data_IF_121236601857
#
_entry.id   IF_121236601857
#
_cell.length_a   1.000
_cell.length_b   1.000
_cell.length_c   1.000
_cell.angle_alpha   90.00
_cell.angle_beta   90.00
_cell.angle_gamma   90.00
#
_symmetry.space_group_name_H-M   'P 1'
#
loop_
_entity.id
_entity.type
_entity.pdbx_description
1 polymer ?
#
# COMPACT_ATOMS: atom_id res chain seq x y z
N UNK A 1 -66.76 28.89 3.08
CA UNK A 1 -67.45 29.08 1.72
C UNK A 1 -65.81 29.41 0.88
N UNK A 2 -66.20 28.62 -0.09
CA UNK A 2 -65.09 29.31 -1.49
C UNK A 2 -65.98 29.80 -3.03
N UNK A 3 -65.62 30.42 -3.68
CA UNK A 3 -64.44 31.47 -4.22
C UNK A 3 -64.53 32.10 -5.40
N UNK A 4 -63.71 33.16 -5.47
CA UNK A 4 -63.90 33.87 -6.98
C UNK A 4 -62.50 34.15 -7.55
N UNK A 5 -62.20 34.17 -8.68
CA UNK A 5 -61.38 33.33 -9.14
C UNK A 5 -60.41 34.36 -10.64
N UNK A 6 -59.51 33.67 -11.32
CA UNK A 6 -59.13 34.28 -12.31
C UNK A 6 -57.84 35.24 -12.23
N UNK A 7 -56.63 35.54 -13.14
CA UNK A 7 -56.27 34.81 -14.26
C UNK A 7 -55.06 34.55 -14.80
N UNK A 8 -54.96 33.93 -15.82
CA UNK A 8 -53.50 33.91 -16.50
C UNK A 8 -52.80 34.72 -17.14
N UNK A 9 -51.32 35.28 -16.96
CA UNK A 9 -50.97 36.43 -17.89
C UNK A 9 -49.67 35.43 -18.23
N UNK A 10 -49.73 35.08 -20.13
CA UNK A 10 -48.74 33.92 -20.73
C UNK A 10 -48.39 35.42 -21.64
N UNK A 11 -47.12 35.27 -22.27
CA UNK A 11 -46.78 36.07 -23.36
C UNK A 11 -44.88 36.04 -23.11
N UNK A 12 -43.99 36.15 -24.37
CA UNK A 12 -44.11 34.97 -25.45
C UNK A 12 -42.92 34.12 -25.53
N UNK A 13 -42.87 33.04 -26.31
CA UNK A 13 -41.92 32.62 -27.06
C UNK A 13 -41.20 33.05 -28.17
N UNK A 14 -39.87 32.99 -28.66
CA UNK A 14 -39.30 32.85 -29.54
C UNK A 14 -37.95 33.78 -30.37
N UNK A 15 -36.78 33.64 -31.28
CA UNK A 15 -37.12 32.33 -31.97
C UNK A 15 -35.96 31.95 -31.79
N UNK A 16 -35.42 30.75 -31.71
CA UNK A 16 -34.50 30.28 -32.01
C UNK A 16 -33.80 30.33 -33.78
N UNK A 17 -32.31 30.55 -33.46
CA UNK A 17 -31.86 30.78 -35.09
C UNK A 17 -30.46 29.28 -35.18
N UNK A 18 -30.63 29.30 -36.12
CA UNK A 18 -30.17 27.96 -36.76
C UNK A 18 -28.64 28.01 -37.28
N UNK A 19 -27.78 27.04 -37.46
CA UNK A 19 -26.15 26.91 -37.15
C UNK A 19 -25.57 27.56 -38.58
N UNK A 20 -24.26 28.25 -38.19
CA UNK A 20 -23.16 28.62 -39.29
C UNK A 20 -22.07 27.35 -38.85
N UNK A 21 -22.10 26.42 -40.28
CA UNK A 21 -21.22 25.83 -40.81
C UNK A 21 -20.42 26.24 -41.58
N UNK A 22 -18.70 26.48 -41.45
CA UNK A 22 -17.65 26.54 -42.53
C UNK A 22 -16.25 26.03 -41.64
N UNK A 23 -15.80 24.97 -41.81
CA UNK A 23 -14.77 24.29 -43.01
C UNK A 23 -13.38 25.04 -42.81
N UNK A 24 -12.10 24.37 -42.62
CA UNK A 24 -11.17 24.19 -43.56
C UNK A 24 -10.16 23.44 -42.54
N UNK A 25 -10.14 22.04 -42.87
CA UNK A 25 -8.95 21.35 -43.64
C UNK A 25 -7.37 21.86 -43.05
N UNK A 26 -7.15 20.99 -42.73
CA UNK A 26 -5.41 21.02 -43.18
C UNK A 26 -4.68 19.51 -43.16
N UNK A 27 -5.16 18.94 -43.86
CA UNK A 27 -4.34 17.26 -43.99
C UNK A 27 -3.76 17.19 -46.06
N UNK A 28 -2.06 17.73 -45.44
CA UNK A 28 -1.29 17.10 -46.37
C UNK A 28 -0.05 18.14 -45.79
N UNK A 29 1.12 17.21 -45.95
CA UNK A 29 2.26 16.68 -46.94
C UNK A 29 2.85 15.05 -46.37
N UNK A 30 3.12 14.35 -46.55
CA UNK A 30 3.75 13.38 -47.55
C UNK A 30 5.50 13.90 -47.47
N UNK A 31 6.36 13.12 -47.33
CA UNK A 31 6.70 12.24 -47.92
C UNK A 31 8.21 11.66 -47.75
N UNK A 32 8.43 10.35 -47.81
CA UNK A 32 9.04 10.03 -48.22
C UNK A 32 9.53 8.45 -47.98
N UNK A 33 9.49 7.63 -49.14
CA UNK A 33 9.87 6.16 -49.26
C UNK A 33 11.27 6.20 -49.10
N UNK A 34 11.98 5.28 -48.82
CA UNK A 34 13.11 4.79 -49.24
C UNK A 34 12.86 3.00 -49.29
N UNK A 35 12.37 2.39 -50.68
CA UNK A 35 12.85 0.97 -50.64
C UNK A 35 14.10 1.20 -50.84
N UNK A 36 15.05 0.21 -50.54
CA UNK A 36 16.40 -0.08 -51.06
C UNK A 36 16.36 -1.94 -51.24
N UNK A 37 16.96 -2.68 -52.40
CA UNK A 37 16.22 -3.51 -52.89
C UNK A 37 17.58 -5.14 -52.77
N UNK A 38 17.08 -6.08 -52.68
CA UNK A 38 18.01 -7.45 -53.15
C UNK A 38 18.90 -7.44 -53.96
N UNK A 39 20.04 -7.39 -53.92
CA UNK A 39 21.25 -8.04 -54.21
C UNK A 39 21.63 -9.26 -54.70
N UNK A 40 22.03 -10.17 -55.73
CA UNK A 40 21.63 -11.43 -56.23
C UNK A 40 22.74 -11.77 -56.10
N UNK A 41 23.25 -13.18 -55.44
CA UNK A 41 24.42 -14.39 -55.63
C UNK A 41 25.62 -13.55 -56.57
N UNK A 42 26.62 -14.47 -56.08
CA UNK A 42 27.84 -14.79 -56.64
C UNK A 42 28.50 -15.85 -55.65
N UNK A 43 28.57 -17.31 -56.51
CA UNK A 43 29.01 -18.28 -56.14
C UNK A 43 30.61 -18.68 -56.55
N UNK A 44 31.40 -19.20 -55.26
CA UNK A 44 32.55 -20.00 -55.93
C UNK A 44 33.87 -19.63 -55.78
N UNK A 45 34.46 -19.67 -55.05
CA UNK A 45 35.90 -20.06 -55.09
C UNK A 45 36.65 -20.67 -53.65
N UNK A 46 37.06 -22.13 -53.97
CA UNK A 46 38.08 -22.94 -52.82
C UNK A 46 38.86 -22.05 -52.44
N UNK A 47 39.00 -22.18 -51.01
CA UNK A 47 40.56 -21.93 -50.59
C UNK A 47 40.20 -22.55 -48.83
N UNK A 48 41.24 -23.80 -49.19
CA UNK A 48 41.80 -24.88 -48.01
C UNK A 48 42.92 -24.13 -47.92
N UNK A 49 42.58 -22.83 -46.83
CA UNK A 49 43.45 -22.25 -45.69
C UNK A 49 43.44 -22.46 -44.12
N UNK A 50 44.17 -23.94 -44.01
CA UNK A 50 43.97 -24.24 -42.35
C UNK A 50 44.59 -23.46 -41.49
N UNK A 51 43.90 -22.84 -40.89
CA UNK A 51 44.50 -22.05 -39.31
C UNK A 51 44.07 -22.75 -38.10
N UNK A 52 44.97 -23.45 -37.59
CA UNK A 52 45.38 -24.02 -36.60
C UNK A 52 44.48 -23.21 -35.78
N UNK A 53 43.35 -22.79 -35.03
CA UNK A 53 42.97 -22.28 -33.98
C UNK A 53 42.75 -23.29 -33.00
N UNK A 54 43.76 -23.09 -32.31
CA UNK A 54 43.87 -23.77 -31.14
C UNK A 54 42.50 -23.47 -30.21
N UNK A 55 41.61 -24.03 -30.29
CA UNK A 55 40.63 -24.14 -29.15
C UNK A 55 40.98 -24.43 -27.86
N UNK A 56 41.51 -22.77 -27.00
CA UNK A 56 41.54 -23.12 -25.72
C UNK A 56 40.20 -23.43 -25.18
N UNK A 57 39.59 -24.31 -24.33
CA UNK A 57 38.32 -24.08 -23.57
C UNK A 57 38.58 -22.65 -22.78
N UNK A 58 37.74 -21.91 -23.47
CA UNK A 58 37.33 -21.13 -22.35
C UNK A 58 36.82 -21.10 -21.52
N UNK A 59 37.22 -21.53 -20.18
CA UNK A 59 36.86 -21.96 -18.76
C UNK A 59 35.43 -20.69 -18.68
N UNK A 60 34.42 -20.84 -19.29
CA UNK A 60 33.10 -20.38 -18.79
C UNK A 60 33.48 -20.01 -16.94
N UNK A 61 33.62 -19.18 -16.84
CA UNK A 61 33.95 -18.66 -15.04
C UNK A 61 32.10 -19.10 -14.87
N UNK A 62 32.27 -19.85 -14.28
CA UNK A 62 30.94 -20.46 -13.72
C UNK A 62 30.79 -18.68 -12.65
N UNK A 63 30.06 -18.16 -12.72
CA UNK A 63 29.78 -16.58 -11.83
C UNK A 63 29.69 -17.58 -10.12
N UNK A 64 30.39 -16.69 -9.56
CA UNK A 64 30.54 -17.12 -8.01
C UNK A 64 28.98 -17.82 -7.33
N UNK A 65 28.81 -18.77 -7.06
CA UNK A 65 26.88 -19.05 -6.88
C UNK A 65 27.06 -17.81 -5.81
N UNK A 66 25.73 -17.39 -6.25
CA UNK A 66 25.19 -16.01 -5.51
C UNK A 66 24.66 -16.63 -4.11
N UNK A 67 25.03 -15.69 -3.04
CA UNK A 67 25.00 -15.72 -1.77
C UNK A 67 23.44 -16.32 -1.31
N UNK A 68 23.45 -17.21 -0.75
CA UNK A 68 22.17 -17.63 -0.47
C UNK A 68 21.52 -16.88 0.73
N UNK A 69 20.66 -16.43 0.34
CA UNK A 69 19.78 -15.36 1.35
C UNK A 69 19.67 -15.67 2.49
N UNK A 70 19.68 -15.43 3.90
CA UNK A 70 19.22 -16.40 4.88
C UNK A 70 18.24 -16.46 5.07
N UNK A 71 17.46 -17.67 5.59
CA UNK A 71 16.27 -17.87 5.65
C UNK A 71 15.28 -17.58 6.59
N UNK A 72 14.36 -16.75 6.64
CA UNK A 72 13.31 -16.13 7.21
C UNK A 72 12.38 -17.46 7.58
N UNK A 73 12.02 -18.01 9.24
CA UNK A 73 11.23 -18.84 9.35
C UNK A 73 9.47 -18.05 9.67
N UNK A 74 8.97 -16.96 9.23
CA UNK A 74 8.26 -16.02 8.93
C UNK A 74 7.12 -17.09 7.68
N UNK A 75 5.47 -16.82 8.40
CA UNK A 75 4.53 -17.19 7.69
C UNK A 75 3.47 -15.97 7.24
N UNK A 76 3.30 -15.31 6.50
CA UNK A 76 2.57 -14.68 6.22
C UNK A 76 1.16 -15.07 5.87
N UNK A 77 -0.11 -14.36 6.28
CA UNK A 77 -1.53 -14.26 5.64
C UNK A 77 -1.91 -14.61 4.68
N UNK A 78 -2.29 -15.73 4.02
CA UNK A 78 -3.14 -16.24 3.15
C UNK A 78 -4.96 -16.05 3.03
N UNK A 79 -5.05 -14.87 2.23
CA UNK A 79 -6.76 -14.76 1.97
C UNK A 79 -6.71 -13.79 0.41
N UNK A 80 -7.90 -13.79 0.22
CA UNK A 80 -8.58 -12.75 -0.68
C UNK A 80 -9.23 -11.74 -0.17
N UNK A 81 -9.88 -11.99 0.96
CA UNK A 81 -10.48 -10.67 1.45
C UNK A 81 -9.81 -10.74 3.55
N UNK A 82 -9.84 -9.77 3.58
CA UNK A 82 -10.15 -9.97 5.37
C UNK A 82 -11.03 -8.49 5.46
N UNK A 83 -11.67 -9.42 6.52
CA UNK A 83 -12.71 -8.52 7.85
C UNK A 83 -12.40 -8.39 9.09
N UNK A 84 -11.99 -7.12 9.97
CA UNK A 84 -11.60 -7.57 11.24
C UNK A 84 -12.53 -6.24 11.90
N UNK A 85 -13.20 -6.00 12.86
CA UNK A 85 -14.02 -5.49 13.99
C UNK A 85 -12.99 -5.27 15.53
N UNK A 86 -13.13 -4.10 15.50
CA UNK A 86 -11.85 -4.47 16.61
C UNK A 86 -12.00 -3.00 17.67
N UNK A 87 -11.67 -2.93 18.40
CA UNK A 87 -11.48 -1.46 19.74
C UNK A 87 -10.05 -0.81 19.47
N UNK A 88 -10.02 0.20 19.54
CA UNK A 88 -8.55 0.83 19.56
C UNK A 88 -8.96 1.95 20.88
N UNK A 89 -7.84 2.02 21.70
CA UNK A 89 -7.42 2.94 22.52
C UNK A 89 -6.38 3.46 22.12
N UNK A 90 -6.38 5.03 22.12
CA UNK A 90 -5.27 5.87 21.25
C UNK A 90 -5.13 6.93 22.69
N UNK A 91 -3.64 6.98 23.28
CA UNK A 91 -2.89 8.12 23.76
C UNK A 91 -1.78 8.91 22.87
N UNK A 92 -2.31 10.07 22.55
CA UNK A 92 -1.74 10.76 21.52
C UNK A 92 -1.63 12.47 22.51
N UNK A 93 -0.82 12.93 22.43
CA UNK A 93 -0.82 14.83 22.34
C UNK A 93 -1.07 14.50 23.60
N UNK A 94 -1.28 13.73 25.51
CA UNK A 94 -2.05 13.76 26.34
C UNK A 94 -3.53 14.16 26.10
N UNK A 95 -3.62 13.12 25.34
CA UNK A 95 -5.93 12.72 24.87
C UNK A 95 -5.68 11.61 24.49
N UNK A 96 -6.55 10.95 25.58
CA UNK A 96 -6.86 9.68 24.84
C UNK A 96 -8.84 8.85 24.85
N UNK A 97 -8.68 8.59 23.70
CA UNK A 97 -9.70 8.48 22.60
C UNK A 97 -10.23 6.66 22.63
N UNK A 98 -11.17 6.23 22.32
CA UNK A 98 -11.94 4.72 22.54
C UNK A 98 -12.66 5.17 21.12
N UNK A 99 -12.33 4.28 20.17
CA UNK A 99 -12.45 4.39 18.81
C UNK A 99 -13.31 2.36 18.43
N UNK A 100 -14.62 2.51 17.89
CA UNK A 100 -14.77 0.86 17.35
C UNK A 100 -13.95 1.09 15.77
N UNK A 101 -13.12 0.17 16.05
CA UNK A 101 -12.08 -0.10 14.55
C UNK A 101 -13.00 -1.03 13.49
N UNK A 102 -13.06 -0.91 12.67
CA UNK A 102 -13.52 -1.84 11.18
C UNK A 102 -12.78 -1.66 10.08
N UNK A 103 -12.02 -2.50 9.57
CA UNK A 103 -10.74 -3.34 8.89
C UNK A 103 -11.21 -4.00 8.21
N UNK A 104 -10.93 -3.49 6.59
CA UNK A 104 -11.48 -4.64 5.76
C UNK A 104 -10.42 -4.51 4.56
N UNK A 105 -9.83 -5.64 3.80
CA UNK A 105 -9.00 -5.43 3.29
C UNK A 105 -8.96 -6.68 1.75
N UNK A 106 -8.83 -6.22 0.76
CA UNK A 106 -8.66 -7.15 -0.11
C UNK A 106 -7.21 -7.25 -0.58
N UNK A 107 -6.70 -8.53 -0.37
CA UNK A 107 -5.06 -8.54 -0.61
C UNK A 107 -4.42 -7.68 -1.85
N UNK A 108 -3.24 -7.32 -1.26
CA UNK A 108 -2.55 -6.26 -2.26
C UNK A 108 -3.09 -5.31 -2.95
N UNK A 109 -4.31 -5.47 -2.78
CA UNK A 109 -5.28 -4.22 -3.40
C UNK A 109 -6.12 -3.19 -2.94
N UNK A 110 -6.85 -3.00 -2.26
CA UNK A 110 -7.31 -1.95 -1.10
C UNK A 110 -7.06 -2.12 0.50
N UNK A 111 -7.04 -1.50 1.20
CA UNK A 111 -7.03 -1.19 2.90
C UNK A 111 -7.85 -0.28 3.00
N UNK A 112 -9.31 -0.50 3.53
CA UNK A 112 -10.65 0.40 3.67
C UNK A 112 -10.49 0.21 5.61
N UNK A 113 -10.56 1.28 6.30
CA UNK A 113 -10.45 1.29 7.39
C UNK A 113 -11.39 2.41 8.13
N UNK A 114 -12.48 2.18 9.34
CA UNK A 114 -12.87 3.08 9.43
C UNK A 114 -12.72 3.47 10.99
N UNK A 115 -13.06 4.38 11.70
CA UNK A 115 -12.64 4.66 13.25
C UNK A 115 -14.32 5.69 13.47
N UNK A 116 -14.77 5.06 14.40
CA UNK A 116 -16.03 5.78 15.03
C UNK A 116 -16.02 5.46 16.52
N UNK A 117 -16.07 6.91 16.96
CA UNK A 117 -16.19 7.02 18.68
C UNK A 117 -18.15 7.19 19.11
N UNK A 118 -18.02 6.83 19.95
CA UNK A 118 -19.89 6.96 20.20
C UNK A 118 -20.81 6.16 19.45
N UNK A 119 -20.77 5.31 18.78
CA UNK A 119 -21.29 4.77 17.24
C UNK A 119 -21.65 5.80 15.95
N UNK A 120 -20.94 7.16 16.14
CA UNK A 120 -20.56 7.98 15.07
C UNK A 120 -19.25 7.64 14.31
N UNK A 121 -19.01 7.37 12.78
CA UNK A 121 -18.21 7.31 11.99
C UNK A 121 -17.09 8.60 12.32
N UNK A 122 -16.39 8.45 13.13
CA UNK A 122 -15.67 9.96 12.87
C UNK A 122 -14.36 9.98 11.45
N UNK A 123 -14.05 8.97 11.31
CA UNK A 123 -13.18 8.85 10.34
C UNK A 123 -12.77 7.68 9.85
N UNK A 124 -12.80 7.87 8.12
CA UNK A 124 -12.78 7.15 7.05
C UNK A 124 -10.98 6.94 6.36
N UNK A 125 -10.56 6.00 5.89
CA UNK A 125 -9.61 5.73 4.97
C UNK A 125 -9.87 4.86 4.15
N UNK A 126 -9.35 4.78 3.06
CA UNK A 126 -9.01 4.39 1.73
C UNK A 126 -7.55 4.16 1.17
N UNK A 127 -6.98 3.08 1.41
CA UNK A 127 -5.54 3.09 0.69
C UNK A 127 -5.50 2.16 -0.08
N UNK A 128 -5.17 2.28 -1.34
CA UNK A 128 -4.83 1.70 -2.19
C UNK A 128 -2.94 1.29 -2.77
N UNK A 129 -2.31 0.44 -3.49
CA UNK A 129 -0.65 0.72 -4.37
C UNK A 129 -0.58 1.94 -4.10
N UNK A 130 -0.92 3.14 -4.67
CA UNK A 130 -0.51 4.38 -5.27
C UNK A 130 -0.94 5.39 -4.54
N UNK A 131 -2.67 5.37 -4.07
CA UNK A 131 -3.04 6.19 -3.23
C UNK A 131 -3.74 6.22 -2.11
N UNK A 132 -3.88 7.19 -1.35
CA UNK A 132 -4.24 7.36 0.27
C UNK A 132 -4.86 8.72 -0.09
N UNK A 133 -6.58 7.97 1.04
CA UNK A 133 -7.77 8.93 0.87
C UNK A 133 -8.17 8.64 2.45
N UNK A 134 -8.49 9.76 2.90
CA UNK A 134 -8.97 9.92 4.13
C UNK A 134 -10.22 10.89 4.16
N UNK A 135 -11.18 10.49 5.33
CA UNK A 135 -12.59 11.62 4.97
C UNK A 135 -11.84 11.79 7.06
N UNK A 136 -11.98 13.04 7.37
CA UNK A 136 -12.64 13.38 9.02
C UNK A 136 -13.89 14.28 8.81
N UNK A 137 -14.85 13.09 8.96
CA UNK A 137 -16.34 13.56 9.15
C UNK A 137 -16.35 14.46 10.67
N UNK A 138 -15.42 14.31 11.11
CA UNK A 138 -15.84 15.27 12.32
C UNK A 138 -15.41 16.77 12.36
N UNK A 139 -14.21 17.04 11.17
CA UNK A 139 -13.89 18.09 10.77
C UNK A 139 -14.63 18.66 9.62
N UNK A 140 -15.49 18.11 9.03
CA UNK A 140 -15.60 17.64 7.57
C UNK A 140 -14.49 18.27 6.66
N UNK A 141 -13.82 17.42 6.65
CA UNK A 141 -12.29 17.25 5.70
C UNK A 141 -11.91 16.28 4.78
N UNK A 142 -11.02 16.18 4.02
CA UNK A 142 -10.76 15.12 3.37
C UNK A 142 -9.42 15.36 2.66
N UNK A 143 -8.61 14.37 2.76
CA UNK A 143 -7.42 14.27 2.43
C UNK A 143 -7.56 12.93 0.84
N UNK A 144 -6.61 13.86 -0.42
CA UNK A 144 -6.80 12.50 -1.13
C UNK A 144 -5.59 13.11 -2.03
N UNK A 145 -4.43 12.20 -1.98
CA UNK A 145 -3.32 11.83 -1.91
C UNK A 145 -1.98 10.79 -2.55
N UNK A 146 -1.14 10.81 -2.55
CA UNK A 146 0.02 9.84 -2.27
C UNK A 146 0.10 9.80 -0.80
N UNK A 147 1.17 8.80 -0.39
CA UNK A 147 1.54 7.94 0.74
C UNK A 147 2.45 9.62 1.86
N UNK A 148 2.91 10.52 0.86
CA UNK A 148 3.33 11.41 1.73
C UNK A 148 2.62 11.85 2.93
N UNK A 149 1.21 11.63 3.18
CA UNK A 149 0.31 12.15 4.33
C UNK A 149 0.34 11.06 5.49
N UNK A 150 1.02 9.76 5.45
CA UNK A 150 0.98 8.51 6.05
C UNK A 150 2.13 9.10 6.62
N UNK A 151 3.10 9.41 5.61
CA UNK A 151 4.98 9.39 6.05
C UNK A 151 4.87 10.76 7.25
N UNK A 152 4.19 11.85 6.90
CA UNK A 152 4.46 13.04 7.70
C UNK A 152 3.80 12.63 9.36
N UNK A 153 2.77 11.62 8.95
CA UNK A 153 1.75 11.06 10.36
C UNK A 153 2.25 10.23 11.40
N UNK A 154 2.96 9.59 10.66
CA UNK A 154 4.21 8.59 11.50
C UNK A 154 5.68 9.09 11.22
N UNK A 155 6.27 9.93 10.77
CA UNK A 155 7.87 10.56 10.44
C UNK A 155 8.23 9.70 10.39
N UNK A 156 8.17 8.59 9.52
CA UNK A 156 8.46 7.55 9.07
C UNK A 156 8.14 7.28 7.11
N UNK A 157 9.01 6.74 6.39
CA UNK A 157 8.57 6.66 5.03
C UNK A 157 7.81 5.39 5.44
N UNK A 158 6.17 5.49 4.78
CA UNK A 158 5.51 4.51 4.79
C UNK A 158 5.02 3.98 3.52
N UNK A 159 4.92 2.52 2.76
CA UNK A 159 4.16 2.21 1.82
C UNK A 159 2.95 1.71 1.86
N UNK A 160 2.40 0.89 0.64
CA UNK A 160 1.10 0.14 0.98
C UNK A 160 1.31 -0.79 1.60
N UNK A 161 2.44 -2.02 0.70
CA UNK A 161 2.89 -3.22 1.68
C UNK A 161 3.23 -3.15 2.89
N UNK A 162 4.47 -1.89 3.56
CA UNK A 162 4.39 -1.85 4.53
C UNK A 162 3.19 -1.58 5.70
N UNK A 163 2.31 -1.21 4.68
CA UNK A 163 1.13 -0.63 5.73
C UNK A 163 0.34 -1.86 6.11
N UNK A 164 0.05 -2.56 5.12
CA UNK A 164 -0.54 -4.03 4.65
C UNK A 164 0.21 -4.90 5.61
N UNK A 165 1.29 -5.43 5.70
CA UNK A 165 2.08 -5.91 6.40
C UNK A 165 1.84 -5.71 8.50
N UNK A 166 2.28 -4.13 8.29
CA UNK A 166 2.07 -4.17 9.56
C UNK A 166 0.71 -4.09 10.01
N UNK A 167 0.06 -3.67 9.65
CA UNK A 167 -1.81 -4.22 9.96
C UNK A 167 -2.32 -5.96 10.16
N UNK A 168 -1.37 -6.40 9.47
CA UNK A 168 -1.67 -7.73 9.54
C UNK A 168 -0.66 -9.04 9.97
N UNK A 169 0.15 -8.32 11.17
CA UNK A 169 1.98 -8.78 11.44
C UNK A 169 2.07 -9.93 10.61
N UNK A 170 2.39 -9.30 9.28
CA UNK A 170 3.43 -9.95 8.39
C UNK A 170 4.59 -9.66 8.11
N UNK A 171 4.97 -10.37 7.91
CA UNK A 171 6.94 -10.44 7.32
C UNK A 171 6.82 -9.41 6.16
N UNK A 172 7.68 -8.45 6.83
CA UNK A 172 8.46 -7.37 5.68
C UNK A 172 9.20 -7.71 5.28
N UNK A 173 9.54 -7.99 4.18
CA UNK A 173 11.12 -8.40 3.32
C UNK A 173 12.00 -6.85 3.16
N UNK A 174 13.03 -7.74 3.38
CA UNK A 174 14.12 -6.65 2.87
C UNK A 174 13.97 -6.64 1.19
N UNK A 175 14.25 -5.75 0.36
CA UNK A 175 14.44 -5.45 -1.19
C UNK A 175 15.70 -6.51 -1.41
N UNK A 176 15.27 -6.72 -2.49
CA UNK A 176 15.95 -8.10 -2.80
C UNK A 176 17.77 -7.88 -3.25
N UNK A 177 18.01 -6.57 -2.79
CA UNK A 177 19.56 -6.02 -3.31
C UNK A 177 19.86 -5.36 -2.22
N UNK A 178 19.24 -6.20 -0.88
CA UNK A 178 20.13 -5.69 0.29
C UNK A 178 20.60 -6.42 0.71
N UNK A 179 22.09 -6.25 0.70
CA UNK A 179 23.31 -6.83 1.23
C UNK A 179 23.41 -6.81 2.66
N UNK A 180 22.43 -5.75 3.39
CA UNK A 180 22.49 -5.62 5.01
C UNK A 180 21.85 -6.66 5.88
N UNK A 181 20.71 -7.62 5.08
CA UNK A 181 20.14 -8.60 5.28
C UNK A 181 20.64 -9.49 6.76
N UNK A 182 20.54 -9.18 7.84
CA UNK A 182 20.97 -9.94 8.98
C UNK A 182 20.10 -10.83 9.93
N UNK A 183 20.13 -12.58 9.92
CA UNK A 183 18.95 -13.46 10.30
C UNK A 183 20.35 -13.94 11.91
N UNK A 184 19.21 -13.88 12.94
CA UNK A 184 19.85 -14.62 14.08
C UNK A 184 19.14 -15.38 14.99
N UNK A 185 19.20 -16.39 15.18
CA UNK A 185 18.25 -17.43 16.45
C UNK A 185 18.64 -16.84 17.43
N UNK A 186 17.46 -16.00 18.61
CA UNK A 186 18.01 -16.11 20.01
C UNK A 186 16.26 -17.04 20.87
N UNK A 187 16.76 -18.17 20.83
CA UNK A 187 15.84 -19.36 21.49
C UNK A 187 14.82 -19.53 21.23
N UNK A 188 13.58 -18.84 21.41
CA UNK A 188 12.22 -19.21 21.06
C UNK A 188 12.17 -18.15 19.72
N UNK A 189 13.04 -17.06 19.35
CA UNK A 189 12.88 -16.13 18.46
C UNK A 189 13.66 -16.25 17.52
N UNK A 190 13.14 -16.16 15.79
CA UNK A 190 14.37 -15.40 14.74
C UNK A 190 14.57 -13.96 14.98
N UNK A 191 15.65 -13.40 15.17
CA UNK A 191 15.59 -11.74 14.80
C UNK A 191 16.21 -11.34 13.23
N UNK A 192 15.14 -10.85 12.77
CA UNK A 192 15.56 -10.17 11.33
C UNK A 192 15.77 -8.67 11.31
N UNK A 193 17.48 -8.81 10.65
CA UNK A 193 17.50 -6.66 10.93
C UNK A 193 18.21 -6.38 9.25
N UNK A 194 17.78 -5.23 9.04
CA UNK A 194 18.27 -4.65 7.47
C UNK A 194 17.92 -3.00 7.62
N UNK A 195 19.09 -2.80 6.57
CA UNK A 195 18.26 -1.00 6.74
C UNK A 195 18.13 -0.96 5.22
N UNK A 196 17.21 -0.37 4.96
CA UNK A 196 16.34 -0.08 3.26
C UNK A 196 16.39 1.92 3.72
N UNK A 197 17.16 2.26 2.64
CA UNK A 197 17.79 3.86 2.70
C UNK A 197 17.69 4.64 3.62
N UNK A 198 16.79 5.67 4.38
CA UNK A 198 17.04 5.68 6.27
C UNK A 198 16.26 5.56 7.03
N UNK A 199 15.81 4.07 6.72
CA UNK A 199 15.12 3.13 7.47
C UNK A 199 15.63 2.18 7.77
N UNK A 200 16.10 1.65 9.30
CA UNK A 200 16.22 0.49 9.88
C UNK A 200 15.02 -0.14 10.38
N UNK A 201 14.83 -1.58 10.13
CA UNK A 201 13.98 -2.16 9.85
C UNK A 201 14.52 -3.83 10.96
N UNK A 202 13.92 -3.88 12.15
CA UNK A 202 14.09 -5.04 13.13
C UNK A 202 12.73 -6.11 13.52
N UNK A 203 12.32 -7.14 12.75
CA UNK A 203 11.83 -7.92 13.45
C UNK A 203 11.88 -8.89 14.14
N UNK A 204 11.45 -9.26 15.25
CA UNK A 204 11.03 -10.35 15.89
C UNK A 204 10.33 -11.60 15.46
N UNK A 205 10.57 -12.53 14.93
CA UNK A 205 9.28 -13.85 14.77
C UNK A 205 9.52 -14.46 15.88
N UNK A 206 8.49 -15.34 16.33
CA UNK A 206 8.18 -15.79 17.34
C UNK A 206 8.12 -17.67 16.27
N UNK A 207 9.35 -18.29 16.54
CA UNK A 207 9.39 -19.67 15.81
C UNK A 207 8.36 -20.75 16.07
N UNK A 208 7.74 -21.08 17.39
CA UNK A 208 7.00 -21.56 17.27
C UNK A 208 5.51 -21.40 16.76
N UNK A 209 5.12 -19.87 16.49
CA UNK A 209 3.88 -19.69 15.48
C UNK A 209 4.39 -19.32 14.29
N UNK A 210 5.52 -19.46 13.84
CA UNK A 210 5.98 -18.93 12.62
C UNK A 210 5.27 -17.34 12.39
N UNK A 211 5.06 -16.31 13.05
CA UNK A 211 4.85 -14.77 13.23
C UNK A 211 5.57 -14.09 13.83
N UNK A 212 5.44 -12.48 13.10
CA UNK A 212 6.14 -11.65 13.44
C UNK A 212 5.24 -11.27 14.79
N UNK A 213 6.35 -11.23 16.25
CA UNK A 213 5.58 -11.20 17.28
C UNK A 213 5.89 -9.29 18.01
N UNK A 214 7.28 -8.64 17.04
CA UNK A 214 7.38 -7.40 17.12
C UNK A 214 8.09 -6.97 15.87
N UNK A 215 7.39 -5.67 15.42
CA UNK A 215 8.45 -4.96 14.35
C UNK A 215 8.80 -3.75 14.50
N UNK A 216 9.78 -3.10 14.46
CA UNK A 216 10.79 -1.75 14.71
C UNK A 216 11.03 -1.27 13.57
N UNK A 217 10.54 -0.11 13.66
CA UNK A 217 11.13 0.87 12.55
C UNK A 217 11.23 1.99 12.42
N UNK A 218 12.88 2.36 12.20
CA UNK A 218 14.01 3.67 12.78
C UNK A 218 13.79 4.44 11.70
N UNK A 219 14.12 5.71 11.96
CA UNK A 219 14.74 6.82 10.87
C UNK A 219 16.11 6.98 11.33
N UNK A 220 16.78 6.81 10.49
CA UNK A 220 18.50 6.74 11.01
C UNK A 220 18.33 8.19 11.30
N UNK A 221 17.77 9.08 10.61
CA UNK A 221 17.90 10.67 10.13
C UNK A 221 17.36 11.00 11.06
N UNK A 222 16.44 11.12 12.23
CA UNK A 222 15.44 11.99 12.56
C UNK A 222 15.58 11.06 13.50
N UNK A 223 15.96 9.61 14.05
CA UNK A 223 15.38 9.07 15.32
C UNK A 223 13.99 8.68 15.79
N UNK A 224 13.23 8.52 14.09
CA UNK A 224 11.58 8.50 15.03
C UNK A 224 11.54 7.03 14.60
N UNK A 225 10.90 6.50 15.42
CA UNK A 225 10.55 4.96 15.57
C UNK A 225 8.92 4.82 15.22
N UNK A 226 8.52 3.86 14.62
CA UNK A 226 7.53 3.14 15.19
C UNK A 226 7.95 1.92 15.75
N UNK A 227 7.35 1.23 16.86
CA UNK A 227 6.98 -0.14 17.38
C UNK A 227 5.46 -0.76 17.42
N UNK A 228 5.80 -1.76 16.45
CA UNK A 228 4.36 -2.79 16.15
C UNK A 228 4.16 -3.92 16.97
N UNK A 229 3.90 -4.26 18.31
CA UNK A 229 4.21 -4.97 19.24
C UNK A 229 2.70 -6.14 18.86
N UNK A 230 2.42 -7.44 18.87
CA UNK A 230 1.67 -8.59 18.21
C UNK A 230 1.42 -9.56 19.27
N UNK A 231 0.63 -9.61 19.75
CA UNK A 231 0.00 -10.39 21.15
C UNK A 231 -1.45 -11.07 20.81
N UNK A 232 -1.68 -12.47 22.04
CA UNK A 232 -3.38 -13.13 21.58
C UNK A 232 -3.56 -13.70 20.17
N UNK A 233 -2.19 -14.37 19.81
CA UNK A 233 -2.56 -15.38 18.77
C UNK A 233 -3.66 -16.24 18.78
N UNK A 234 -4.28 -16.43 17.73
CA UNK A 234 -5.62 -16.88 17.85
C UNK A 234 -5.60 -17.49 16.40
N UNK A 235 -6.15 -19.41 16.19
CA UNK A 235 -6.49 -20.01 15.06
C UNK A 235 -7.60 -18.97 14.11
N UNK A 236 -7.36 -18.86 12.97
CA UNK A 236 -9.41 -17.97 12.62
C UNK A 236 -9.86 -19.50 12.30
N UNK A 237 -11.56 -18.80 12.31
CA UNK A 237 -12.18 -20.72 11.74
C UNK A 237 -11.88 -21.19 10.80
N UNK A 238 -11.76 -20.40 9.43
CA UNK A 238 -11.77 -21.10 8.00
C UNK A 238 -10.56 -21.86 7.95
N UNK A 239 -9.26 -21.33 8.44
CA UNK A 239 -8.42 -22.44 7.87
C UNK A 239 -6.89 -22.22 9.06
N UNK A 240 -7.14 -22.03 10.31
CA UNK A 240 -6.56 -22.12 11.15
C UNK A 240 -5.17 -21.32 11.20
N UNK A 241 -5.13 -20.41 10.51
CA UNK A 241 -3.79 -19.20 10.23
C UNK A 241 -4.10 -18.61 11.17
N UNK A 242 -2.97 -18.33 12.07
CA UNK A 242 -2.71 -17.59 13.39
C UNK A 242 -2.73 -16.08 13.17
N UNK A 243 -3.60 -15.12 13.70
CA UNK A 243 -4.35 -13.97 13.66
C UNK A 243 -4.10 -13.25 15.39
N UNK A 244 -2.93 -12.19 15.02
CA UNK A 244 -2.87 -11.16 16.36
C UNK A 244 -4.11 -10.83 16.77
N UNK A 245 -5.24 -11.01 18.21
CA UNK A 245 -6.05 -10.08 18.22
C UNK A 245 -5.70 -8.97 19.04
N UNK A 246 -4.50 -8.89 19.65
CA UNK A 246 -3.54 -7.61 20.23
C UNK A 246 -2.69 -6.84 19.61
N UNK A 247 -3.21 -6.12 19.35
CA UNK A 247 -1.49 -5.05 18.34
C UNK A 247 -1.58 -3.66 19.34
N UNK A 248 0.12 -3.44 19.67
CA UNK A 248 0.36 -2.14 20.34
C UNK A 248 1.23 -1.30 19.28
N UNK A 249 0.94 -0.07 19.11
CA UNK A 249 1.73 0.58 17.91
C UNK A 249 2.32 1.74 18.92
N UNK A 250 3.30 1.84 19.10
CA UNK A 250 3.72 3.07 19.60
C UNK A 250 5.24 3.92 18.79
N UNK A 251 4.71 5.15 18.37
CA UNK A 251 5.40 6.25 17.84
C UNK A 251 5.74 7.22 18.61
N UNK A 252 7.13 7.04 18.54
CA UNK A 252 8.16 7.82 19.51
C UNK A 252 9.03 8.86 18.82
N UNK A 253 8.95 10.01 18.83
CA UNK A 253 9.80 10.95 17.90
C UNK A 253 10.61 11.49 18.99
N UNK A 254 12.18 12.22 18.96
CA UNK A 254 12.47 12.89 20.01
C UNK A 254 12.40 13.90 20.64
N UNK A 255 12.15 13.95 21.76
CA UNK A 255 11.72 15.44 23.09
C UNK A 255 10.69 15.25 22.88
N UNK A 256 9.56 14.17 22.54
CA UNK A 256 8.18 14.01 22.37
C UNK A 256 7.36 13.13 23.13
N UNK A 257 6.44 13.08 23.85
CA UNK A 257 5.69 11.90 24.42
C UNK A 257 5.20 11.34 23.19
N UNK A 258 5.10 9.61 23.56
CA UNK A 258 5.08 8.70 22.72
C UNK A 258 3.65 9.17 22.31
N UNK A 259 3.12 8.87 20.81
CA UNK A 259 1.62 8.55 20.53
C UNK A 259 1.55 6.50 20.74
N UNK A 260 0.80 6.42 21.45
CA UNK A 260 0.15 4.78 21.66
C UNK A 260 -0.86 4.40 21.00
N UNK A 261 -1.11 3.53 20.20
CA UNK A 261 -2.48 2.77 19.97
C UNK A 261 -2.46 1.60 20.00
N UNK A 262 -3.42 0.82 20.63
CA UNK A 262 -3.82 -0.40 21.48
C UNK A 262 -4.88 -0.79 20.53
N UNK A 263 -5.05 -1.51 19.68
CA UNK A 263 -5.89 -2.43 18.76
C UNK A 263 -6.30 -3.73 19.50
N UNK A 264 -7.72 -3.85 20.18
CA UNK A 264 -8.42 -5.65 20.48
C UNK A 264 -9.39 -5.67 19.50
N UNK A 265 -9.08 -6.59 18.40
CA UNK A 265 -9.75 -7.09 17.55
C UNK A 265 -10.88 -8.45 18.21
N UNK A 266 -12.16 -8.37 18.09
CA UNK A 266 -13.49 -8.90 18.55
C UNK A 266 -13.40 -10.01 17.66
N UNK A 267 -13.39 -9.87 16.17
CA UNK A 267 -13.62 -10.58 14.99
C UNK A 267 -12.96 -10.52 14.37
N UNK A 268 -12.52 -11.38 13.19
CA UNK A 268 -11.52 -11.88 12.24
C UNK A 268 -11.87 -12.99 11.57
N UNK A 269 -12.13 -12.37 10.08
CA UNK A 269 -12.94 -13.43 9.21
C UNK A 269 -11.75 -13.37 8.16
N UNK A 270 -11.43 -14.49 7.45
CA UNK A 270 -10.73 -14.51 5.83
C UNK A 270 -11.51 -15.03 5.43
N UNK A 271 -11.82 -14.72 3.92
CA UNK A 271 -12.58 -15.27 3.05
C UNK A 271 -13.89 -15.36 3.45
N UNK A 272 -14.74 -14.90 4.09
CA UNK A 272 -15.94 -15.17 4.63
C UNK A 272 -16.93 -15.15 3.34
N UNK A 273 -16.50 -13.77 2.27
CA UNK A 273 -17.68 -13.20 1.82
C UNK A 273 -16.86 -12.32 0.41
N UNK A 274 -17.50 -11.59 -0.25
CA UNK A 274 -16.46 -10.86 -1.07
C UNK A 274 -16.90 -9.36 -0.18
N UNK A 275 -15.97 -8.76 -0.10
CA UNK A 275 -16.45 -7.36 0.53
C UNK A 275 -16.19 -6.43 -0.58
N UNK A 276 -17.48 -5.24 0.29
CA UNK A 276 -17.06 -3.59 -0.98
C UNK A 276 -16.33 -3.10 0.27
N UNK A 277 -16.11 -1.69 -0.45
CA UNK A 277 -14.87 -0.79 -0.53
C UNK A 277 -15.52 0.57 -0.49
N UNK A 278 -16.72 0.92 0.28
CA UNK A 278 -17.36 2.37 0.24
C UNK A 278 -16.92 3.46 0.46
N UNK A 279 -16.68 4.40 -0.29
CA UNK A 279 -15.73 5.17 -0.53
C UNK A 279 -15.99 6.55 -1.23
N UNK A 280 -16.73 7.68 -0.53
CA UNK A 280 -17.15 8.91 -1.46
C UNK A 280 -17.43 10.18 -0.62
N UNK A 281 -16.99 11.01 -0.72
CA UNK A 281 -16.16 12.49 -0.52
C UNK A 281 -17.62 13.10 -0.21
N UNK A 282 -18.16 13.49 0.93
CA UNK A 282 -20.06 14.55 0.65
C UNK A 282 -19.49 16.05 -0.14
N UNK A 283 -19.84 16.35 -0.60
CA UNK A 283 -19.50 17.98 -1.52
C UNK A 283 -19.31 18.96 -1.11
N UNK A 284 -20.04 18.57 0.50
CA UNK A 284 -19.61 19.58 1.29
C UNK A 284 -18.26 19.86 1.99
N UNK A 285 -17.65 18.84 1.56
CA UNK A 285 -16.35 18.72 2.88
C UNK A 285 -15.03 19.09 2.10
N UNK A 286 -14.38 20.21 2.83
CA UNK A 286 -13.00 20.85 2.51
C UNK A 286 -11.98 19.66 2.44
N UNK A 287 -11.02 19.98 0.67
CA UNK A 287 -9.66 19.64 0.55
C UNK A 287 -8.75 20.05 1.99
N UNK A 288 -7.74 19.11 2.55
CA UNK A 288 -6.96 19.56 3.06
C UNK A 288 -5.53 19.28 2.29
N UNK A 289 -5.10 20.72 1.60
CA UNK A 289 -3.78 20.40 0.87
C UNK A 289 -2.74 20.67 1.91
N UNK A 290 -2.55 20.08 3.09
CA UNK A 290 -1.05 19.94 3.53
C UNK A 290 0.04 20.11 3.07
N UNK A 291 0.64 20.98 2.56
CA UNK A 291 2.20 21.23 1.69
C UNK A 291 3.14 20.57 2.99
#
# INVERSE_FOLDING_TARGET
>A
MRPAPWSSGSGPARPAARPRRSTAKSKTVNSMNRRWPLLLALVGSLGLGACHRSIFPTKTATAPPKPVAPEVKARNLDFTYLSAKGKAQIDANGEKYSANVNLRMRKDSVIWLSASLLGVEGVRAMITPDSVQVINKLEKTYYAGNFSYLTRQFNVPVTFTQMQALLLGDYLPAASDNTGLRVSNEGPVQKVNYQQASVLVEQLIDLSRSRVQKLTVQDVQTNNSVTVTYADFKPLEKNAQLFAHGTLVEAQQPGRPAAVVSISYRNVDLDKERLDFPFSVPAAYGRKNRK
#
